data_IF_781721418956
#
_entry.id   IF_781721418956
#
_cell.length_a   1.000
_cell.length_b   1.000
_cell.length_c   1.000
_cell.angle_alpha   90.00
_cell.angle_beta   90.00
_cell.angle_gamma   90.00
#
_symmetry.space_group_name_H-M   'P 1'
#
loop_
_entity.id
_entity.type
_entity.pdbx_description
1 polymer ?
#
# COMPACT_ATOMS: atom_id res chain seq x y z
N UNK A 1 6.82 -50.96 -32.13
CA UNK A 1 6.44 -49.88 -31.28
C UNK A 1 5.03 -49.32 -32.35
N UNK A 2 3.60 -49.34 -31.71
CA UNK A 2 2.25 -48.93 -32.84
C UNK A 2 2.50 -47.43 -32.75
N UNK A 3 1.97 -47.34 -33.99
CA UNK A 3 1.52 -46.28 -34.63
C UNK A 3 1.12 -45.19 -33.14
N UNK A 4 -0.15 -45.67 -32.38
CA UNK A 4 -0.66 -45.14 -31.64
C UNK A 4 0.17 -44.60 -30.41
N UNK A 5 1.09 -45.77 -30.07
CA UNK A 5 2.09 -45.05 -28.68
C UNK A 5 2.81 -44.20 -29.21
N UNK A 6 3.33 -43.93 -30.49
CA UNK A 6 4.19 -42.71 -31.22
C UNK A 6 4.04 -41.47 -30.91
N UNK A 7 2.29 -41.31 -31.18
CA UNK A 7 1.20 -40.17 -31.34
C UNK A 7 1.26 -39.46 -30.08
N UNK A 8 1.14 -40.99 -28.75
CA UNK A 8 0.87 -40.37 -27.41
C UNK A 8 2.00 -40.33 -26.92
N UNK A 9 3.36 -40.50 -27.35
CA UNK A 9 4.62 -40.02 -26.77
C UNK A 9 4.51 -38.74 -27.01
N UNK A 10 4.73 -38.47 -28.59
CA UNK A 10 4.65 -36.96 -28.86
C UNK A 10 3.87 -35.82 -28.88
N UNK A 11 2.68 -36.12 -28.18
CA UNK A 11 1.53 -35.32 -27.61
C UNK A 11 1.73 -34.91 -26.13
N UNK A 12 2.93 -36.00 -25.89
CA UNK A 12 3.08 -36.24 -24.08
C UNK A 12 4.22 -34.86 -23.68
N UNK A 13 5.16 -35.53 -24.95
CA UNK A 13 6.27 -34.30 -25.22
C UNK A 13 6.07 -32.81 -25.76
N UNK A 14 5.19 -32.58 -26.57
CA UNK A 14 4.70 -31.53 -26.95
C UNK A 14 4.11 -30.39 -26.04
N UNK A 15 3.20 -31.39 -24.73
CA UNK A 15 2.28 -30.63 -23.78
C UNK A 15 3.53 -30.58 -22.29
N UNK A 16 4.73 -31.39 -22.54
CA UNK A 16 5.68 -31.03 -21.35
C UNK A 16 6.74 -30.33 -21.98
N UNK A 17 6.86 -30.14 -23.23
CA UNK A 17 7.72 -28.12 -23.73
C UNK A 17 6.79 -27.73 -23.60
N UNK A 18 5.31 -27.26 -23.58
CA UNK A 18 4.13 -26.38 -23.09
C UNK A 18 4.28 -26.05 -21.60
N UNK A 19 4.47 -26.81 -20.56
CA UNK A 19 4.65 -26.37 -19.42
C UNK A 19 6.25 -25.96 -18.78
N UNK A 20 6.69 -26.61 -19.78
CA UNK A 20 8.57 -25.92 -19.62
C UNK A 20 8.56 -24.21 -20.29
N UNK A 21 7.46 -23.53 -21.27
CA UNK A 21 7.24 -22.39 -21.37
C UNK A 21 6.85 -21.73 -21.31
N UNK A 22 6.16 -21.78 -19.68
CA UNK A 22 5.70 -21.06 -19.27
C UNK A 22 6.91 -20.66 -18.01
N UNK A 23 7.54 -19.25 -18.01
CA UNK A 23 8.19 -19.50 -16.57
C UNK A 23 7.58 -20.01 -15.65
N UNK A 24 8.32 -20.74 -15.15
CA UNK A 24 8.49 -20.98 -13.74
C UNK A 24 9.05 -19.91 -12.99
N UNK A 25 8.39 -19.15 -12.44
CA UNK A 25 8.85 -18.24 -11.18
C UNK A 25 9.91 -19.09 -10.30
N UNK A 26 10.70 -19.49 -10.55
CA UNK A 26 11.45 -20.33 -9.85
C UNK A 26 10.59 -20.47 -8.05
N UNK A 27 9.89 -20.91 -7.53
CA UNK A 27 9.81 -21.20 -6.35
C UNK A 27 11.61 -20.48 -5.31
N UNK A 28 11.72 -19.57 -5.55
CA UNK A 28 12.87 -19.22 -4.68
C UNK A 28 12.88 -19.06 -3.51
N UNK A 29 13.63 -19.91 -2.82
CA UNK A 29 13.89 -19.89 -1.21
C UNK A 29 13.61 -18.37 -0.38
N UNK A 30 12.71 -18.38 0.44
CA UNK A 30 12.72 -17.79 1.31
C UNK A 30 14.05 -15.97 1.55
N UNK A 31 14.18 -15.89 0.33
CA UNK A 31 14.65 -14.14 -0.12
C UNK A 31 13.45 -13.13 -0.67
N UNK A 32 13.42 -13.05 0.79
CA UNK A 32 11.88 -11.57 0.75
C UNK A 32 12.93 -10.18 0.42
N UNK A 33 13.97 -10.48 -0.12
CA UNK A 33 14.75 -9.30 -0.50
C UNK A 33 14.12 -8.19 -1.60
N UNK A 34 14.08 -7.03 -1.04
CA UNK A 34 13.60 -6.20 -2.35
C UNK A 34 14.69 -5.68 -3.60
N UNK A 35 14.28 -5.74 -5.07
CA UNK A 35 15.37 -5.17 -5.80
C UNK A 35 14.77 -5.16 -6.88
N UNK A 36 14.73 -3.96 -7.39
CA UNK A 36 14.50 -3.32 -8.81
C UNK A 36 14.89 -4.51 -9.90
N UNK A 37 13.31 -4.68 -10.74
CA UNK A 37 12.63 -5.44 -11.87
C UNK A 37 13.13 -4.49 -13.04
N UNK A 38 14.23 -5.11 -13.52
CA UNK A 38 14.04 -4.68 -15.11
C UNK A 38 14.69 -2.65 -15.19
N UNK A 39 14.69 -2.23 -13.90
CA UNK A 39 15.44 -1.10 -13.60
C UNK A 39 13.87 -0.16 -12.90
N UNK A 40 13.13 -0.55 -12.42
CA UNK A 40 11.82 -0.67 -11.75
C UNK A 40 11.14 -0.97 -10.12
N UNK A 41 10.98 -0.28 -9.48
CA UNK A 41 9.99 -1.09 -8.35
C UNK A 41 9.23 -0.17 -7.83
N UNK A 42 8.08 -0.95 -7.86
CA UNK A 42 6.77 -0.34 -7.90
C UNK A 42 5.99 -0.77 -6.40
N UNK A 43 5.81 0.25 -5.54
CA UNK A 43 4.92 -0.14 -4.73
C UNK A 43 3.50 0.33 -4.76
N UNK A 44 2.85 -0.19 -3.92
CA UNK A 44 1.22 -0.27 -3.59
C UNK A 44 0.75 0.02 -2.48
N UNK A 45 0.48 1.04 -1.87
CA UNK A 45 -0.05 1.83 -0.78
C UNK A 45 -1.78 1.21 -0.58
N UNK A 46 -1.95 0.87 0.50
CA UNK A 46 -3.29 0.41 0.79
C UNK A 46 -3.46 1.07 2.47
N UNK A 47 -3.93 2.31 2.30
CA UNK A 47 -4.24 3.39 3.70
C UNK A 47 -5.42 3.21 4.25
N UNK A 48 -5.46 3.20 5.77
CA UNK A 48 -7.01 3.28 6.30
C UNK A 48 -7.98 2.10 5.65
N UNK A 49 -7.36 0.96 6.28
CA UNK A 49 -8.58 -0.48 5.31
C UNK A 49 -9.81 -0.44 6.49
N UNK A 50 -9.18 0.20 8.02
CA UNK A 50 -10.09 0.27 8.52
C UNK A 50 -11.45 -0.92 8.86
N UNK A 51 -11.32 -1.62 8.50
CA UNK A 51 -12.67 -2.88 8.72
C UNK A 51 -12.40 -4.18 9.83
N UNK A 52 -13.38 -4.42 10.35
CA UNK A 52 -13.61 -5.71 10.98
C UNK A 52 -13.34 -7.03 10.39
N UNK A 53 -12.82 -7.75 11.28
CA UNK A 53 -13.01 -9.38 11.21
C UNK A 53 -14.60 -10.56 10.44
N UNK A 54 -15.72 -9.11 9.95
CA UNK A 54 -16.45 -9.00 8.96
C UNK A 54 -16.77 -7.94 8.51
N UNK A 55 -15.61 -8.16 7.42
CA UNK A 55 -14.99 -6.65 6.20
C UNK A 55 -16.26 -6.18 5.48
N UNK A 56 -16.38 -5.50 4.77
CA UNK A 56 -17.13 -5.06 3.52
C UNK A 56 -16.42 -5.78 2.62
N UNK A 57 -17.52 -6.41 1.55
CA UNK A 57 -17.08 -7.01 0.31
C UNK A 57 -16.30 -5.93 0.12
N UNK A 58 -16.57 -4.74 -0.34
CA UNK A 58 -15.96 -3.59 -1.18
C UNK A 58 -14.12 -3.54 -0.91
N UNK A 59 -14.29 -3.23 0.62
CA UNK A 59 -12.60 -3.55 1.27
C UNK A 59 -11.84 -4.65 0.55
N UNK A 60 -12.20 -5.91 0.78
CA UNK A 60 -11.70 -7.20 0.21
C UNK A 60 -11.19 -7.30 -1.00
N UNK A 61 -12.41 -6.55 -1.70
CA UNK A 61 -12.13 -7.26 -3.60
C UNK A 61 -11.29 -5.66 -3.39
N UNK A 62 -11.31 -4.48 -3.14
CA UNK A 62 -10.05 -3.53 -3.34
C UNK A 62 -9.01 -3.86 -3.15
N UNK A 63 -8.57 -4.93 -2.42
CA UNK A 63 -7.35 -5.15 -2.24
C UNK A 63 -6.80 -6.21 -3.19
N UNK A 64 -7.26 -7.27 -3.93
CA UNK A 64 -7.81 -8.09 -4.67
C UNK A 64 -7.42 -7.30 -5.78
N UNK A 65 -7.97 -6.58 -6.13
CA UNK A 65 -7.94 -5.73 -7.22
C UNK A 65 -7.06 -4.60 -7.79
N UNK A 66 -6.65 -3.99 -6.47
CA UNK A 66 -5.40 -3.47 -6.75
C UNK A 66 -4.32 -4.20 -6.67
N UNK A 67 -3.97 -5.73 -5.87
CA UNK A 67 -2.85 -5.95 -6.57
C UNK A 67 -2.45 -6.58 -8.01
N UNK A 68 -3.99 -7.59 -8.28
CA UNK A 68 -4.04 -7.67 -9.71
C UNK A 68 -3.60 -6.73 -10.75
N UNK A 69 -4.15 -5.31 -10.28
CA UNK A 69 -3.88 -4.12 -11.74
C UNK A 69 -2.79 -3.44 -11.09
N UNK A 70 -1.99 -3.50 -10.84
CA UNK A 70 -1.27 -2.81 -10.10
C UNK A 70 0.22 -3.65 -10.68
N UNK A 71 0.24 -4.89 -10.08
CA UNK A 71 1.55 -5.82 -10.30
C UNK A 71 2.90 -5.46 -9.18
N UNK A 72 2.74 -4.92 -8.06
CA UNK A 72 3.73 -4.07 -6.86
C UNK A 72 5.08 -5.25 -7.02
N UNK A 73 5.90 -4.69 -6.83
CA UNK A 73 7.03 -5.44 -6.02
C UNK A 73 7.07 -5.59 -4.66
N UNK A 74 6.32 -4.24 -3.99
CA UNK A 74 6.09 -4.36 -2.76
C UNK A 74 4.85 -4.23 -2.36
N UNK A 75 3.63 -4.21 -1.28
CA UNK A 75 2.94 -3.50 -0.84
C UNK A 75 2.98 -3.15 0.91
N UNK A 76 2.47 -1.96 1.10
CA UNK A 76 2.95 -0.70 2.12
C UNK A 76 1.14 -0.96 2.69
N UNK A 77 0.87 -1.63 3.98
CA UNK A 77 -0.37 -1.61 4.81
C UNK A 77 0.49 0.23 5.74
N UNK A 78 -0.26 1.21 5.42
CA UNK A 78 -0.06 2.50 6.08
C UNK A 78 -0.57 3.06 6.94
N UNK A 79 -1.35 1.76 7.96
CA UNK A 79 -1.82 2.38 9.38
C UNK A 79 -3.83 1.97 9.11
N UNK A 80 -4.04 2.22 10.42
CA UNK A 80 -5.25 1.83 10.48
C UNK A 80 -5.74 0.69 9.43
N UNK A 81 -5.27 -0.04 9.72
CA UNK A 81 -4.95 -1.47 9.11
C UNK A 81 -6.35 -2.36 9.49
N UNK A 82 -6.44 -2.59 10.63
CA UNK A 82 -7.73 -2.80 10.92
C UNK A 82 -8.85 -1.91 11.48
N UNK A 83 -10.18 -2.22 12.15
CA UNK A 83 -11.00 -0.92 12.86
C UNK A 83 -10.43 -1.57 14.50
N UNK A 84 -9.77 -1.14 15.03
CA UNK A 84 -10.35 -1.19 16.21
C UNK A 84 -10.70 -1.27 17.57
N UNK A 85 -11.41 -0.40 16.68
CA UNK A 85 -12.90 0.52 17.65
C UNK A 85 -14.45 0.28 17.86
N UNK A 86 -14.25 -1.13 17.25
CA UNK A 86 -15.44 -1.67 17.16
C UNK A 86 -15.70 -2.27 18.47
N UNK A 87 -17.14 -2.19 18.76
CA UNK A 87 -17.61 -2.76 20.41
C UNK A 87 -17.58 -4.58 20.13
N UNK A 88 -17.01 -4.73 21.44
CA UNK A 88 -16.81 -5.93 21.99
C UNK A 88 -15.27 -6.63 21.15
N UNK A 89 -14.58 -5.78 20.49
CA UNK A 89 -13.36 -6.49 19.84
C UNK A 89 -12.39 -7.43 21.01
N UNK A 90 -12.41 -8.08 20.46
CA UNK A 90 -11.52 -9.34 21.72
C UNK A 90 -10.28 -9.72 20.29
N UNK A 91 -9.21 -10.40 21.30
CA UNK A 91 -8.37 -11.04 20.57
C UNK A 91 -8.31 -12.02 19.27
N UNK A 92 -9.32 -12.70 19.25
CA UNK A 92 -10.08 -13.27 18.43
C UNK A 92 -10.52 -12.80 16.89
N UNK A 93 -11.05 -11.40 17.39
CA UNK A 93 -11.27 -10.72 16.11
C UNK A 93 -10.29 -9.98 15.65
N UNK A 94 -9.18 -10.06 16.48
CA UNK A 94 -8.79 -8.83 16.15
C UNK A 94 -8.03 -10.12 15.04
N UNK A 95 -7.69 -11.45 15.28
CA UNK A 95 -7.29 -12.00 14.66
C UNK A 95 -7.44 -12.03 13.11
N UNK A 96 -8.84 -12.30 13.32
CA UNK A 96 -9.94 -12.97 12.13
C UNK A 96 -9.77 -11.14 11.34
N UNK A 97 -10.06 -10.02 11.91
CA UNK A 97 -9.51 -8.85 10.99
C UNK A 97 -8.48 -8.84 10.27
N UNK A 98 -6.71 -8.93 10.87
CA UNK A 98 -5.97 -9.47 10.43
C UNK A 98 -5.53 -10.04 9.07
N UNK A 99 -6.55 -11.36 9.45
CA UNK A 99 -6.31 -12.42 8.40
C UNK A 99 -6.92 -12.22 6.90
N UNK A 100 -8.11 -11.28 7.39
CA UNK A 100 -9.09 -10.92 6.40
C UNK A 100 -8.26 -9.46 5.47
N UNK A 101 -7.11 -8.83 5.64
CA UNK A 101 -6.23 -7.95 5.55
C UNK A 101 -4.82 -8.80 4.46
N UNK A 102 -4.59 -9.25 5.71
CA UNK A 102 -2.96 -10.49 5.23
C UNK A 102 -3.46 -11.79 4.69
N UNK A 103 -4.23 -12.48 4.53
CA UNK A 103 -4.84 -13.64 3.24
C UNK A 103 -4.56 -13.18 1.99
N UNK A 104 -5.29 -12.05 1.21
CA UNK A 104 -5.22 -11.66 -0.44
C UNK A 104 -4.07 -11.48 -0.62
N UNK A 105 -3.12 -10.43 0.40
CA UNK A 105 -2.11 -10.50 0.25
C UNK A 105 -0.86 -11.41 0.41
N UNK A 106 -1.34 -12.30 1.22
CA UNK A 106 -0.01 -13.46 1.26
C UNK A 106 -0.36 -14.51 -0.02
N UNK A 107 -1.62 -14.36 -0.45
CA UNK A 107 -2.17 -15.18 -1.59
C UNK A 107 -1.42 -15.02 -3.25
N UNK A 108 -0.95 -13.47 -2.99
CA UNK A 108 -0.82 -12.60 -4.13
C UNK A 108 0.94 -13.33 -3.89
N UNK A 109 1.63 -13.90 -3.29
CA UNK A 109 3.12 -13.76 -3.10
C UNK A 109 4.13 -12.50 -3.49
N UNK A 110 3.12 -11.54 -2.82
CA UNK A 110 4.25 -10.12 -2.90
C UNK A 110 4.19 -10.07 -1.68
N UNK A 111 5.48 -9.43 -1.01
CA UNK A 111 5.99 -9.02 -0.16
C UNK A 111 5.17 -7.97 0.93
N UNK A 112 5.42 -7.90 1.87
CA UNK A 112 4.80 -6.64 2.30
C UNK A 112 5.08 -5.95 3.57
N UNK A 113 5.00 -4.64 4.01
CA UNK A 113 5.45 -4.02 5.08
C UNK A 113 4.39 -3.02 5.84
N UNK A 114 4.47 -2.84 7.17
CA UNK A 114 3.23 -2.04 7.42
C UNK A 114 3.78 -1.29 8.97
N UNK A 115 3.12 -0.11 8.95
CA UNK A 115 3.06 0.69 9.76
C UNK A 115 2.04 0.73 10.49
N UNK A 116 1.44 1.23 12.00
CA UNK A 116 0.39 1.71 12.44
C UNK A 116 -0.09 3.01 12.31
N UNK A 117 -1.36 2.83 11.95
CA UNK A 117 -2.45 4.17 12.97
C UNK A 117 -2.79 4.32 13.67
N UNK A 118 -3.64 5.17 14.49
CA UNK A 118 -4.34 5.25 15.72
C UNK A 118 -5.26 4.62 15.85
N UNK A 119 -5.88 3.88 15.28
CA UNK A 119 -6.74 2.99 15.31
C UNK A 119 -6.91 1.59 16.04
N UNK A 120 -5.25 0.77 14.90
CA UNK A 120 -5.47 -0.85 15.07
C UNK A 120 -5.00 -1.28 16.45
N UNK A 121 -5.08 -0.66 17.43
CA UNK A 121 -4.79 -1.18 18.74
C UNK A 121 -5.78 -0.90 19.31
N UNK A 122 -6.49 -0.15 19.90
CA UNK A 122 -7.75 0.72 20.19
C UNK A 122 -8.78 -0.34 21.41
N UNK A 123 -9.00 -1.78 20.58
CA UNK A 123 -9.80 -2.77 20.50
C UNK A 123 -9.41 -3.22 21.90
N UNK A 124 -7.96 -4.20 21.54
CA UNK A 124 -6.94 -4.66 22.66
C UNK A 124 -6.74 -4.10 23.80
N UNK A 125 -6.26 -2.73 23.31
CA UNK A 125 -5.85 -1.50 24.52
C UNK A 125 -6.92 -0.71 25.67
N UNK A 126 -8.24 -1.68 25.02
CA UNK A 126 -9.39 -1.45 25.75
C UNK A 126 -9.37 -1.57 26.94
N UNK A 127 -10.51 -0.78 28.00
CA UNK A 127 -10.63 -1.51 29.81
C UNK A 127 -10.88 -2.87 29.61
N UNK A 128 -11.71 -3.53 28.78
CA UNK A 128 -12.44 -4.11 28.41
C UNK A 128 -11.41 -5.88 28.17
N UNK A 129 -10.52 -5.63 27.34
CA UNK A 129 -9.50 -6.38 26.88
C UNK A 129 -7.96 -5.97 28.07
N UNK A 130 -7.61 -5.02 28.23
CA UNK A 130 -6.82 -4.41 29.34
C UNK A 130 -5.15 -4.89 28.96
N UNK A 131 -5.04 -4.47 27.54
CA UNK A 131 -3.75 -4.63 27.30
C UNK A 131 -3.09 -2.96 27.37
N UNK A 132 -2.16 -2.96 27.51
CA UNK A 132 -1.17 -1.59 27.58
C UNK A 132 -1.13 -1.01 25.61
N UNK A 133 -0.86 -0.01 25.03
CA UNK A 133 -0.62 0.54 23.86
C UNK A 133 -0.01 -0.40 23.35
N UNK A 134 1.44 -0.57 23.69
CA UNK A 134 2.50 -0.79 23.28
C UNK A 134 2.30 -2.42 23.15
N UNK A 135 1.99 -2.94 23.82
CA UNK A 135 1.82 -4.64 24.08
C UNK A 135 0.70 -4.82 23.08
N UNK A 136 -0.38 -4.14 22.67
CA UNK A 136 -1.33 -4.01 21.74
C UNK A 136 -0.94 -4.49 20.43
N UNK A 137 0.17 -3.21 19.77
CA UNK A 137 0.72 -2.81 18.65
C UNK A 137 1.42 -4.27 18.46
N UNK A 138 2.57 -4.61 19.75
CA UNK A 138 3.57 -5.72 19.53
C UNK A 138 2.50 -7.26 18.90
N UNK A 139 1.46 -7.33 20.00
CA UNK A 139 0.59 -8.05 19.23
C UNK A 139 0.30 -8.30 18.10
N UNK A 140 -0.14 -7.01 17.52
CA UNK A 140 -1.03 -7.05 15.94
C UNK A 140 0.49 -7.35 15.48
N UNK A 141 1.32 -6.78 15.60
CA UNK A 141 2.38 -6.78 14.86
C UNK A 141 3.39 -8.55 14.95
N UNK A 142 2.98 -9.05 16.09
CA UNK A 142 3.45 -10.52 15.52
C UNK A 142 2.23 -11.45 14.94
N UNK A 143 1.15 -10.84 14.34
CA UNK A 143 0.14 -11.68 13.97
C UNK A 143 0.48 -11.21 12.69
N UNK A 144 0.30 -10.36 12.13
CA UNK A 144 1.16 -10.13 11.13
C UNK A 144 2.35 -10.71 10.35
N UNK A 145 3.31 -10.95 11.37
CA UNK A 145 4.56 -11.92 11.06
C UNK A 145 4.61 -13.08 10.93
N UNK A 146 3.00 -13.72 11.44
CA UNK A 146 2.85 -15.25 10.85
C UNK A 146 2.59 -15.78 9.35
N UNK A 147 2.65 -14.01 8.97
CA UNK A 147 2.20 -14.42 7.12
C UNK A 147 3.89 -14.19 6.52
N UNK A 148 4.30 -15.16 5.60
CA UNK A 148 5.40 -15.28 5.09
C UNK A 148 5.73 -13.97 4.56
N UNK A 149 5.16 -13.29 3.50
CA UNK A 149 5.54 -12.26 2.93
C UNK A 149 5.60 -10.97 3.58
N UNK A 150 5.43 -10.51 4.76
CA UNK A 150 5.44 -9.68 6.05
C UNK A 150 6.98 -9.02 6.41
N UNK A 151 7.17 -8.10 5.97
CA UNK A 151 8.37 -7.75 6.08
C UNK A 151 8.82 -6.68 7.24
N UNK A 152 7.56 -6.65 7.90
CA UNK A 152 7.66 -5.98 9.36
C UNK A 152 8.84 -6.34 10.54
N UNK A 153 8.74 -5.52 11.55
CA UNK A 153 10.14 -5.61 12.36
C UNK A 153 9.64 -5.11 13.73
N UNK A 154 10.19 -5.34 14.78
CA UNK A 154 9.80 -4.54 15.81
C UNK A 154 10.97 -3.20 15.93
N UNK A 155 11.71 -3.19 14.93
CA UNK A 155 13.16 -2.68 15.20
C UNK A 155 13.95 -2.53 16.31
N UNK A 156 14.64 -1.65 16.96
CA UNK A 156 15.20 -0.92 18.09
C UNK A 156 14.21 -0.95 18.75
N UNK A 157 14.70 -0.97 20.29
CA UNK A 157 13.84 -0.62 21.59
C UNK A 157 13.79 0.85 21.59
N UNK A 158 12.69 1.67 20.96
CA UNK A 158 12.23 3.13 21.26
C UNK A 158 10.52 3.32 21.40
N UNK A 159 10.39 4.67 21.67
CA UNK A 159 8.66 4.82 21.53
C UNK A 159 8.31 4.68 20.08
N UNK A 160 7.12 3.69 20.24
CA UNK A 160 6.36 3.09 19.10
C UNK A 160 6.67 2.13 18.69
N UNK A 161 5.92 1.64 18.23
CA UNK A 161 6.37 -0.56 17.64
C UNK A 161 6.56 0.02 15.72
N UNK A 162 7.56 -0.99 15.56
CA UNK A 162 7.53 -1.06 14.01
C UNK A 162 8.21 0.00 13.52
N UNK A 163 8.98 0.47 14.36
CA UNK A 163 10.34 1.42 13.57
C UNK A 163 11.19 0.63 13.22
N UNK A 164 11.30 0.77 11.63
CA UNK A 164 12.44 0.09 11.28
C UNK A 164 12.75 0.34 9.62
N UNK A 165 13.60 0.15 9.17
CA UNK A 165 13.86 0.16 7.73
C UNK A 165 14.35 -0.71 6.64
N UNK A 166 14.22 -0.64 5.32
CA UNK A 166 14.15 -1.93 4.25
C UNK A 166 15.25 -1.36 3.32
N UNK A 167 16.15 -1.82 2.99
CA UNK A 167 16.83 -1.43 1.47
C UNK A 167 16.43 -2.28 0.41
N UNK A 168 16.48 -1.57 -0.68
CA UNK A 168 16.31 -2.11 -2.38
C UNK A 168 17.26 -1.82 -3.16
N UNK A 169 17.69 -3.23 -4.07
CA UNK A 169 18.91 -3.78 -4.48
C UNK A 169 18.55 -3.04 -5.47
N UNK A 170 19.89 -3.28 -6.17
CA UNK A 170 20.03 -2.55 -7.86
C UNK A 170 19.48 -4.04 -8.66
N UNK A 171 18.95 -3.41 -9.87
CA UNK A 171 18.73 -4.58 -11.16
C UNK A 171 19.69 -5.95 -10.93
N UNK A 172 20.81 -5.75 -10.13
CA UNK A 172 21.60 -7.08 -10.31
C UNK A 172 21.76 -7.76 -9.37
N UNK A 173 21.06 -7.12 -8.17
CA UNK A 173 21.09 -7.80 -6.63
C UNK A 173 22.04 -7.75 -5.64
N UNK A 174 23.38 -6.55 -6.36
CA UNK A 174 24.54 -7.09 -5.62
C UNK A 174 24.89 -5.64 -4.84
N UNK A 175 23.83 -4.33 -4.53
CA UNK A 175 23.99 -3.00 -3.79
C UNK A 175 22.72 -3.04 -3.27
N UNK A 176 22.97 -2.16 -1.93
CA UNK A 176 21.71 -1.54 -1.56
C UNK A 176 22.12 -0.12 -2.13
N UNK A 177 21.01 0.30 -2.85
CA UNK A 177 20.43 1.66 -3.69
C UNK A 177 19.88 2.64 -2.99
N UNK A 178 18.67 2.17 -2.70
CA UNK A 178 17.18 2.87 -1.79
C UNK A 178 17.12 2.59 -0.70
N UNK A 179 16.56 2.92 0.10
CA UNK A 179 15.82 2.90 1.21
C UNK A 179 14.35 3.58 1.49
N UNK A 180 13.54 2.11 2.74
CA UNK A 180 12.74 2.46 2.82
C UNK A 180 12.16 2.88 4.65
N UNK A 181 12.06 4.01 4.84
CA UNK A 181 11.21 4.17 5.89
C UNK A 181 10.08 4.07 6.65
N UNK A 182 9.85 3.19 8.03
CA UNK A 182 8.99 2.83 8.21
C UNK A 182 8.68 3.46 9.74
N UNK A 183 7.93 4.20 9.86
CA UNK A 183 8.19 5.01 11.17
C UNK A 183 5.90 5.17 12.21
N UNK A 184 6.57 4.45 13.48
CA UNK A 184 4.84 4.41 13.93
C UNK A 184 4.77 6.37 14.58
N UNK A 185 4.31 6.58 13.87
CA UNK A 185 3.51 8.05 14.34
C UNK A 185 3.12 8.05 15.27
N UNK A 186 3.38 6.90 16.15
CA UNK A 186 2.14 7.04 17.62
C UNK A 186 0.42 7.44 17.48
N UNK A 187 -0.45 7.32 18.22
CA UNK A 187 -1.69 7.31 18.11
C UNK A 187 -2.07 9.09 18.74
N UNK A 188 -1.73 8.89 19.77
CA UNK A 188 -2.29 10.36 20.31
C UNK A 188 -1.30 11.09 21.65
N UNK A 189 -1.30 12.53 21.86
CA UNK A 189 -0.48 13.18 22.60
C UNK A 189 -0.95 13.00 24.03
N UNK A 190 -0.92 12.88 25.26
CA UNK A 190 -1.66 13.63 26.21
C UNK A 190 -1.99 14.58 26.38
N UNK A 191 -3.43 14.97 26.99
CA UNK A 191 -3.73 16.59 27.13
C UNK A 191 -2.43 16.96 27.58
N UNK A 192 -1.32 16.64 28.66
CA UNK A 192 -0.72 17.19 29.54
C UNK A 192 0.31 17.95 28.86
N UNK A 193 0.55 17.17 27.80
CA UNK A 193 1.27 17.37 26.95
C UNK A 193 0.99 18.47 25.49
N UNK A 194 -0.45 18.77 25.41
CA UNK A 194 -0.86 19.78 24.34
C UNK A 194 -2.10 18.25 23.96
N UNK A 195 -2.06 17.31 23.88
CA UNK A 195 -3.29 16.88 23.26
C UNK A 195 -3.62 16.56 21.76
N UNK A 196 -4.45 15.60 20.95
CA UNK A 196 -4.25 15.76 19.72
C UNK A 196 -3.51 14.67 18.93
N UNK A 197 -3.52 14.41 17.81
CA UNK A 197 -2.61 13.27 17.63
C UNK A 197 -1.24 13.21 17.51
N UNK A 198 -0.61 11.88 17.89
CA UNK A 198 0.37 11.54 18.04
C UNK A 198 1.91 11.67 17.02
N UNK A 199 2.74 11.77 17.49
CA UNK A 199 4.14 12.35 16.75
C UNK A 199 5.19 11.49 17.16
N UNK A 200 5.95 11.61 16.34
CA UNK A 200 7.27 10.83 16.07
C UNK A 200 8.40 11.54 17.30
N UNK A 201 8.75 10.61 18.03
CA UNK A 201 9.69 11.65 19.21
C UNK A 201 11.11 11.68 19.07
N UNK A 202 11.13 12.35 20.07
CA UNK A 202 13.18 12.43 19.79
C UNK A 202 14.04 11.53 20.09
N UNK A 203 13.54 10.44 20.41
CA UNK A 203 14.50 9.02 20.18
C UNK A 203 14.31 7.72 19.16
N UNK A 204 13.20 8.24 18.50
CA UNK A 204 12.75 7.37 17.31
C UNK A 204 13.27 8.79 16.02
N UNK A 205 13.50 10.12 16.18
CA UNK A 205 14.27 10.46 15.41
C UNK A 205 15.70 10.77 15.30
N UNK A 206 16.39 10.14 16.97
CA UNK A 206 17.42 9.87 17.07
C UNK A 206 18.33 8.79 16.41
N UNK A 207 17.38 7.69 16.47
CA UNK A 207 17.28 6.27 15.72
C UNK A 207 17.34 6.74 14.18
N UNK A 208 16.29 7.45 13.89
CA UNK A 208 16.53 7.59 12.27
C UNK A 208 17.74 8.78 11.56
N UNK A 209 18.19 9.64 13.04
CA UNK A 209 19.50 10.24 12.02
C UNK A 209 20.69 9.10 12.39
N UNK A 210 20.37 8.04 13.26
CA UNK A 210 21.88 7.46 13.52
C UNK A 210 21.67 6.47 11.79
N UNK A 211 20.75 5.97 11.76
CA UNK A 211 20.38 5.08 10.58
C UNK A 211 20.96 5.60 9.34
N UNK A 212 20.54 7.07 9.06
CA UNK A 212 20.70 7.49 7.88
C UNK A 212 22.32 7.46 7.85
N UNK A 213 22.47 7.85 8.94
CA UNK A 213 24.46 8.63 8.57
C UNK A 213 25.02 6.72 8.34
N UNK A 214 24.89 5.75 8.86
CA UNK A 214 24.99 4.73 8.38
C UNK A 214 25.06 4.07 7.12
N UNK A 215 23.63 4.54 6.22
CA UNK A 215 23.48 3.95 5.41
C UNK A 215 24.08 4.76 3.89
N UNK A 216 24.37 6.29 4.38
CA UNK A 216 25.19 7.55 4.07
C UNK A 216 26.84 6.69 3.44
N UNK A 217 27.22 6.41 5.05
CA UNK A 217 28.37 5.61 4.98
C UNK A 217 28.75 4.29 3.90
N UNK A 218 27.40 3.49 3.98
CA UNK A 218 27.23 2.50 3.03
C UNK A 218 27.45 2.70 1.48
N UNK A 219 26.91 3.84 1.47
CA UNK A 219 26.72 4.83 -0.34
C UNK A 219 27.50 5.47 -0.60
N UNK A 220 28.96 5.48 0.63
CA UNK A 220 30.13 6.13 -0.59
C UNK A 220 29.84 7.89 0.29
N UNK A 221 28.89 7.79 1.24
CA UNK A 221 29.21 8.94 1.67
C UNK A 221 28.26 10.09 1.40
N UNK A 222 27.86 9.40 0.40
CA UNK A 222 26.22 10.51 -0.11
C UNK A 222 24.97 10.08 0.87
N UNK A 223 24.00 10.69 0.92
CA UNK A 223 22.77 10.72 1.70
C UNK A 223 22.58 9.56 0.75
N UNK A 224 21.46 8.09 1.20
CA UNK A 224 20.91 7.03 0.39
C UNK A 224 19.94 7.67 0.02
N UNK A 225 19.07 7.91 -1.45
CA UNK A 225 17.72 8.21 -1.36
C UNK A 225 16.52 7.49 -0.95
N UNK A 226 15.26 7.94 -0.05
CA UNK A 226 14.70 7.27 0.64
C UNK A 226 13.56 7.40 0.66
N UNK A 227 12.44 6.81 0.73
CA UNK A 227 11.15 7.25 1.12
C UNK A 227 10.87 6.71 2.25
N UNK A 228 9.59 7.33 3.26
CA UNK A 228 9.17 7.56 4.37
C UNK A 228 7.68 7.09 4.63
N UNK A 229 7.33 6.26 4.85
CA UNK A 229 5.72 5.40 5.55
C UNK A 229 5.54 5.88 6.85
N UNK A 230 4.42 6.52 7.04
CA UNK A 230 4.14 6.71 8.67
C UNK A 230 2.68 7.30 8.25
N UNK A 231 2.00 7.05 9.26
CA UNK A 231 0.43 7.31 9.02
C UNK A 231 -0.17 8.68 9.61
N UNK A 232 0.11 9.50 10.32
CA UNK A 232 -0.19 10.77 10.57
C UNK A 232 0.66 11.43 10.07
N UNK A 233 0.71 12.71 9.70
CA UNK A 233 1.22 13.51 8.57
C UNK A 233 1.78 14.45 9.12
N UNK A 234 2.85 15.14 9.16
CA UNK A 234 4.06 15.93 9.77
C UNK A 234 3.07 17.80 9.36
N UNK A 235 3.21 18.62 10.52
CA UNK A 235 2.94 19.75 10.62
C UNK A 235 2.81 20.57 9.62
N UNK A 236 3.89 20.68 8.73
CA UNK A 236 4.59 21.54 7.64
C UNK A 236 3.89 21.21 6.94
N UNK A 237 2.39 20.76 6.40
CA UNK A 237 1.63 20.26 5.54
C UNK A 237 0.84 21.51 5.49
N UNK A 238 0.70 22.61 6.68
CA UNK A 238 -0.56 23.22 7.13
C UNK A 238 0.64 24.46 5.89
N UNK A 239 2.12 24.47 5.79
CA UNK A 239 3.30 25.31 4.94
C UNK A 239 2.22 25.41 3.76
N UNK A 240 2.01 24.37 3.46
CA UNK A 240 1.80 23.97 1.65
C UNK A 240 0.40 24.68 1.36
N UNK A 241 -0.40 24.88 2.43
CA UNK A 241 -1.77 25.62 2.21
C UNK A 241 -2.16 27.08 2.39
N UNK A 242 -2.74 27.43 1.72
CA UNK A 242 -3.58 29.16 1.74
C UNK A 242 -4.08 29.65 3.03
N UNK A 243 -4.42 30.06 3.94
CA UNK A 243 -5.34 30.16 5.01
C UNK A 243 -6.25 31.34 3.86
N UNK A 244 -8.06 31.33 3.95
CA UNK A 244 -8.60 31.85 3.68
C UNK A 244 -10.14 32.26 4.14
N UNK A 245 -11.04 33.43 3.88
CA UNK A 245 -11.91 33.61 4.95
C UNK A 245 -12.56 32.11 4.89
N UNK A 246 -13.69 32.38 5.89
CA UNK A 246 -14.59 31.28 6.43
C UNK A 246 -15.88 31.33 4.84
N UNK A 247 -15.91 30.03 4.16
CA UNK A 247 -16.91 30.16 3.69
C UNK A 247 -16.56 30.53 1.78
N UNK A 248 -15.06 30.47 2.10
CA UNK A 248 -14.17 30.30 0.49
C UNK A 248 -14.52 29.09 -0.26
N UNK A 249 -14.84 28.96 -1.39
CA UNK A 249 -15.26 27.40 -2.17
C UNK A 249 -14.41 26.57 -2.31
N UNK A 250 -14.67 25.46 -1.74
CA UNK A 250 -13.44 24.87 -1.77
C UNK A 250 -12.45 24.48 -0.33
N UNK A 251 -12.55 25.22 0.11
CA UNK A 251 -12.10 25.31 1.66
C UNK A 251 -12.26 24.74 2.48
N UNK A 252 -10.98 24.20 3.19
CA UNK A 252 -11.37 22.74 4.08
C UNK A 252 -11.28 23.74 5.74
N UNK A 253 -11.31 23.22 6.87
CA UNK A 253 -11.52 24.01 7.90
C UNK A 253 -10.22 23.46 8.66
N UNK A 254 -9.19 24.13 9.05
CA UNK A 254 -8.21 23.69 9.86
C UNK A 254 -8.55 22.80 11.37
N UNK A 255 -7.62 21.74 11.67
CA UNK A 255 -7.61 21.03 12.95
C UNK A 255 -6.45 21.65 14.01
N UNK A 256 -7.08 20.91 14.80
CA UNK A 256 -5.60 21.27 16.11
C UNK A 256 -5.37 22.55 15.96
N UNK A 257 -4.06 23.34 16.55
CA UNK A 257 -3.60 24.24 16.58
C UNK A 257 -4.03 25.41 15.58
N UNK A 258 -4.61 24.76 14.13
CA UNK A 258 -5.48 25.60 13.16
C UNK A 258 -7.17 25.80 12.80
N UNK A 259 -7.54 25.16 14.47
CA UNK A 259 -9.07 25.77 14.44
C UNK A 259 -9.48 26.54 14.48
N UNK A 260 -10.68 26.93 13.59
CA UNK A 260 -11.48 28.05 13.19
C UNK A 260 -10.92 28.77 11.89
N UNK A 261 -9.70 28.58 11.58
CA UNK A 261 -9.21 28.64 10.29
C UNK A 261 -9.42 28.19 9.30
N UNK A 262 -9.59 28.61 8.13
CA UNK A 262 -9.78 27.80 6.49
C UNK A 262 -8.76 27.91 5.33
N UNK A 263 -8.55 27.12 4.40
CA UNK A 263 -7.58 26.52 4.27
C UNK A 263 -8.09 26.44 2.99
N UNK A 264 -7.31 26.36 1.75
CA UNK A 264 -7.24 26.12 0.86
C UNK A 264 -6.02 25.59 0.01
N UNK A 265 -5.41 24.47 -1.04
CA UNK A 265 -4.72 23.78 -1.52
C UNK A 265 -3.86 25.12 -1.86
N UNK A 266 -2.04 25.40 -1.83
CA UNK A 266 -1.40 26.38 -2.46
C UNK A 266 -0.84 25.72 -3.69
N UNK A 267 -1.20 26.28 -5.06
CA UNK A 267 -0.81 25.47 -6.38
C UNK A 267 0.52 25.97 -6.43
N UNK A 268 1.16 26.82 -5.81
CA UNK A 268 2.82 26.84 -5.45
C UNK A 268 3.73 25.51 -5.15
N UNK A 269 3.26 24.83 -4.09
CA UNK A 269 3.64 23.51 -3.33
C UNK A 269 2.70 22.43 -3.86
N UNK A 270 1.64 22.64 -3.77
CA UNK A 270 0.33 21.25 -3.90
C UNK A 270 0.37 20.94 -5.64
N UNK A 271 0.40 20.34 -6.51
CA UNK A 271 1.03 19.97 -7.58
C UNK A 271 -0.09 19.04 -8.34
N UNK A 272 -0.39 17.44 -7.47
CA UNK A 272 -1.33 16.59 -7.85
C UNK A 272 -2.58 16.20 -6.99
N UNK A 273 -3.66 15.96 -7.17
CA UNK A 273 -4.96 15.59 -6.02
C UNK A 273 -5.43 16.85 -5.38
N UNK A 274 -6.24 16.39 -4.62
CA UNK A 274 -6.95 17.24 -4.05
C UNK A 274 -7.32 17.04 -2.24
N UNK A 275 -6.85 18.08 -1.45
CA UNK A 275 -7.15 18.90 -0.20
C UNK A 275 -8.54 18.63 0.22
N UNK A 276 -9.63 17.62 0.71
CA UNK A 276 -10.99 17.31 0.49
C UNK A 276 -11.05 17.61 2.29
N UNK A 277 -10.29 17.39 2.85
CA UNK A 277 -10.51 17.98 4.36
C UNK A 277 -9.53 17.92 5.22
N UNK A 278 -9.34 18.92 6.27
CA UNK A 278 -8.53 19.44 7.14
C UNK A 278 -7.52 18.84 7.52
N UNK A 279 -6.17 19.06 6.72
CA UNK A 279 -5.55 18.06 7.51
C UNK A 279 -5.15 17.84 9.23
N UNK A 280 -4.75 16.55 10.00
CA UNK A 280 -4.57 16.77 11.53
C UNK A 280 -3.44 15.67 11.89
N UNK A 281 -2.10 16.93 11.52
CA UNK A 281 -1.45 16.49 12.08
C UNK A 281 -1.30 16.70 13.51
N UNK A 282 0.05 16.41 14.17
CA UNK A 282 0.26 16.73 15.55
C UNK A 282 -0.30 18.37 16.04
N UNK A 283 -0.35 18.58 17.14
CA UNK A 283 -1.03 19.89 17.81
C UNK A 283 0.80 20.78 17.88
N UNK A 284 1.86 20.56 18.42
CA UNK A 284 2.84 20.50 18.19
C UNK A 284 4.10 20.06 17.21
N UNK A 285 4.78 20.82 16.73
CA UNK A 285 5.68 20.27 15.67
C UNK A 285 7.09 20.31 16.69
N UNK A 286 7.84 18.83 16.45
CA UNK A 286 8.38 18.42 17.34
C UNK A 286 10.03 18.15 16.50
N UNK A 287 9.93 18.83 15.24
CA UNK A 287 11.30 18.78 14.15
C UNK A 287 11.24 17.78 13.57
N UNK A 288 10.12 16.79 13.34
CA UNK A 288 10.95 15.68 12.64
C UNK A 288 10.82 15.89 11.36
N UNK A 289 10.01 16.88 10.54
CA UNK A 289 10.20 17.00 9.66
C UNK A 289 11.83 17.78 9.15
N UNK A 290 12.51 18.56 9.71
CA UNK A 290 13.68 19.35 10.08
C UNK A 290 14.48 18.18 9.66
N UNK A 291 14.30 17.19 10.61
CA UNK A 291 15.48 16.19 10.78
C UNK A 291 15.52 15.71 9.11
N UNK A 292 14.46 15.45 8.51
CA UNK A 292 14.47 14.73 7.00
C UNK A 292 15.69 16.02 6.51
N UNK A 293 15.05 17.10 6.66
CA UNK A 293 15.94 17.86 5.64
C UNK A 293 17.66 18.38 5.92
N UNK A 294 17.72 17.63 7.27
CA UNK A 294 19.20 18.08 7.87
C UNK A 294 19.76 17.00 7.00
N UNK A 295 19.14 15.46 7.38
CA UNK A 295 20.07 14.86 6.78
C UNK A 295 20.15 14.71 5.02
N UNK A 296 18.61 14.96 4.51
CA UNK A 296 18.92 14.94 3.18
C UNK A 296 18.71 13.97 2.15
N UNK A 297 18.35 12.61 2.53
CA UNK A 297 17.70 11.35 2.15
C UNK A 297 16.33 11.19 1.67
N UNK A 298 15.49 12.02 2.64
CA UNK A 298 14.42 11.66 2.07
C UNK A 298 13.71 12.44 1.31
N UNK A 299 13.06 11.67 -0.21
CA UNK A 299 12.45 12.56 -1.36
C UNK A 299 11.42 12.77 -1.24
N UNK A 300 10.42 12.21 -0.64
CA UNK A 300 9.26 11.62 -0.54
C UNK A 300 8.75 10.83 1.16
N UNK A 301 7.61 11.68 1.48
CA UNK A 301 6.95 10.68 2.83
C UNK A 301 5.55 10.90 2.53
N UNK A 302 4.89 9.39 2.92
CA UNK A 302 3.76 9.20 2.88
C UNK A 302 2.50 9.30 3.38
N UNK A 303 1.11 9.55 3.95
CA UNK A 303 0.53 9.57 4.63
C UNK A 303 -0.46 9.15 4.84
N UNK A 304 -1.42 8.57 5.79
CA UNK A 304 -3.04 7.96 5.85
C UNK A 304 -3.38 9.19 6.71
N UNK A 305 -4.50 8.69 7.56
CA UNK A 305 -5.03 9.30 8.46
C UNK A 305 -6.51 10.21 7.93
N UNK A 306 -6.04 11.42 7.44
CA UNK A 306 -6.58 11.87 6.33
C UNK A 306 -7.91 11.84 5.18
N UNK A 307 -8.87 10.39 4.99
CA UNK A 307 -9.56 9.53 4.38
C UNK A 307 -9.25 10.11 3.07
N UNK A 308 -9.96 11.76 3.21
CA UNK A 308 -10.82 12.11 1.90
C UNK A 308 -9.56 12.94 1.08
N UNK A 309 -8.07 12.88 1.40
CA UNK A 309 -7.26 13.67 1.07
C UNK A 309 -6.51 12.45 0.43
N UNK A 310 -6.06 13.23 -0.73
CA UNK A 310 -5.53 12.42 -2.13
C UNK A 310 -4.30 13.43 -2.80
N UNK A 311 -3.57 14.47 -1.64
CA UNK A 311 -3.05 15.34 -2.80
C UNK A 311 -1.42 14.94 -2.57
N UNK A 312 -0.56 15.46 -3.75
CA UNK A 312 0.65 15.53 -3.38
C UNK A 312 1.22 16.96 -3.46
N UNK A 313 2.13 17.20 -2.93
CA UNK A 313 3.01 18.38 -2.96
C UNK A 313 4.55 18.42 -2.05
N UNK A 314 5.11 19.43 -2.51
CA UNK A 314 6.79 19.67 -2.63
C UNK A 314 6.97 20.85 -1.38
N UNK A 315 7.38 20.74 0.04
CA UNK A 315 7.63 21.47 0.21
C UNK A 315 9.55 21.03 1.12
N UNK A 316 10.41 22.12 0.68
CA UNK A 316 11.76 22.33 0.99
C UNK A 316 12.40 21.15 0.44
N UNK A 317 11.73 20.63 -1.06
CA UNK A 317 12.55 19.56 -1.20
C UNK A 317 11.65 18.13 -1.46
N UNK A 318 11.16 18.20 -0.20
CA UNK A 318 10.97 16.84 -0.12
C UNK A 318 9.19 16.67 -0.23
N UNK A 319 8.85 15.70 -1.22
CA UNK A 319 7.52 15.45 -1.76
C UNK A 319 6.43 14.85 -0.11
N UNK A 320 5.58 15.17 0.37
CA UNK A 320 4.43 14.93 1.16
C UNK A 320 3.04 14.67 0.47
N UNK A 321 2.63 13.59 0.69
CA UNK A 321 1.48 12.73 0.23
C UNK A 321 1.09 12.05 0.73
N UNK A 322 -0.44 12.41 0.52
CA UNK A 322 -1.34 12.06 1.13
C UNK A 322 -1.95 10.89 0.55
N UNK A 323 -2.24 10.12 1.09
CA UNK A 323 -3.13 8.43 0.50
C UNK A 323 -4.53 8.23 0.84
N UNK A 324 -5.35 8.47 -0.17
CA UNK A 324 -6.73 8.11 0.04
C UNK A 324 -6.73 6.69 0.92
N UNK A 325 -8.14 6.67 1.54
CA UNK A 325 -8.43 5.68 2.43
C UNK A 325 -8.88 4.09 1.19
N UNK A 326 -8.40 3.69 1.54
CA UNK A 326 -8.89 2.08 0.98
C UNK A 326 -10.32 1.28 1.56
N UNK A 327 -10.22 1.21 2.53
CA UNK A 327 -11.28 0.83 3.27
C UNK A 327 -12.88 1.39 2.86
N UNK A 328 -13.73 0.85 3.61
CA UNK A 328 -14.89 0.94 2.80
C UNK A 328 -15.97 1.41 4.48
N UNK A 329 -15.44 0.46 5.29
CA UNK A 329 -15.62 0.85 6.93
C UNK A 329 -15.93 2.19 7.54
N UNK A 330 -15.00 2.99 7.35
CA UNK A 330 -14.89 4.32 8.15
C UNK A 330 -15.65 5.68 7.22
N UNK A 331 -15.33 6.20 7.42
CA UNK A 331 -15.62 7.56 6.66
C UNK A 331 -14.96 7.60 5.98
N UNK A 332 -15.40 8.38 4.26
CA UNK A 332 -14.56 8.89 3.35
C UNK A 332 -15.13 9.05 1.73
N UNK A 333 -15.13 9.52 1.24
CA UNK A 333 -15.27 10.11 0.13
C UNK A 333 -14.30 10.24 -1.94
N UNK A 334 -13.35 9.52 -0.76
CA UNK A 334 -12.17 9.21 -1.94
C UNK A 334 -11.68 7.62 -1.41
N UNK A 335 -12.17 7.09 -1.46
CA UNK A 335 -12.29 5.21 -2.08
C UNK A 335 -10.80 4.92 -2.97
N UNK A 336 -9.53 4.63 -2.66
CA UNK A 336 -8.66 4.71 -3.67
C UNK A 336 -7.16 3.53 -2.93
N UNK A 337 -6.38 3.53 -4.08
CA UNK A 337 -4.72 3.54 -3.53
C UNK A 337 -3.92 4.05 -4.39
N UNK A 338 -2.91 4.10 -3.41
CA UNK A 338 -1.71 4.83 -4.46
C UNK A 338 -0.76 4.03 -4.56
N UNK A 339 -0.11 4.32 -5.72
CA UNK A 339 1.02 3.52 -6.32
C UNK A 339 2.10 4.58 -5.75
N UNK A 340 3.81 4.26 -6.13
CA UNK A 340 4.38 4.32 -6.33
C UNK A 340 5.59 3.35 -7.68
N UNK A 341 6.12 4.77 -8.04
CA UNK A 341 7.10 3.89 -9.36
C UNK A 341 8.68 4.55 -9.41
N UNK A 342 9.40 3.81 -8.63
CA UNK A 342 10.84 3.89 -8.79
C UNK A 342 12.09 3.77 -9.82
N UNK A 343 12.29 4.21 -10.70
CA UNK A 343 13.78 4.19 -11.87
C UNK A 343 15.11 4.29 -11.27
N UNK A 344 15.63 2.72 -11.31
CA UNK A 344 16.91 3.11 -10.93
C UNK A 344 18.08 3.78 -11.51
N UNK A 345 17.38 4.67 -12.46
CA UNK A 345 18.19 5.45 -13.36
C UNK A 345 18.16 6.71 -12.95
N UNK A 346 17.06 7.66 -11.90
CA UNK A 346 16.95 8.55 -11.34
C UNK A 346 16.41 7.97 -10.09
N UNK A 347 17.37 8.01 -8.88
CA UNK A 347 16.48 7.58 -7.99
C UNK A 347 16.39 8.96 -6.43
N UNK A 348 16.31 10.16 -7.41
CA UNK A 348 16.13 11.50 -6.60
C UNK A 348 14.66 11.80 -6.94
N UNK A 349 14.19 11.08 -7.76
CA UNK A 349 12.36 11.44 -8.20
C UNK A 349 11.78 9.94 -7.75
N UNK A 350 10.54 10.18 -8.01
CA UNK A 350 9.21 9.10 -8.29
C UNK A 350 8.18 9.33 -8.69
N UNK A 351 7.35 8.38 -9.79
CA UNK A 351 6.18 8.81 -9.94
C UNK A 351 5.15 8.43 -8.94
N UNK A 352 4.34 8.84 -8.94
CA UNK A 352 3.17 8.21 -8.08
C UNK A 352 1.30 8.76 -8.34
N UNK A 353 0.68 7.37 -8.39
CA UNK A 353 -0.95 7.68 -8.84
C UNK A 353 -1.62 7.34 -7.62
N UNK A 354 -2.89 7.92 -8.25
CA UNK A 354 -3.69 7.28 -6.89
C UNK A 354 -4.80 6.44 -8.10
N UNK A 355 -5.16 5.47 -8.15
CA UNK A 355 -6.46 4.60 -8.44
C UNK A 355 -7.40 4.71 -7.55
N UNK A 356 -8.73 5.12 -7.98
CA UNK A 356 -10.12 4.99 -7.39
C UNK A 356 -10.59 4.08 -7.16
N UNK A 357 -11.49 3.10 -6.65
CA UNK A 357 -12.12 2.39 -6.22
C UNK A 357 -12.90 2.08 -7.49
N UNK A 358 -13.67 2.92 -8.15
CA UNK A 358 -14.17 2.71 -9.41
C UNK A 358 -13.51 2.32 -10.87
N UNK A 359 -12.43 2.55 -10.74
CA UNK A 359 -11.31 1.57 -11.92
C UNK A 359 -11.10 0.53 -11.71
N UNK A 360 -11.28 0.09 -9.97
CA UNK A 360 -10.45 -0.86 -9.34
C UNK A 360 -12.08 -2.35 -9.61
N UNK A 361 -13.23 -1.51 -9.10
CA UNK A 361 -14.40 -2.51 -8.84
C UNK A 361 -15.10 -2.87 -10.10
N UNK A 362 -16.00 -3.67 -10.93
CA UNK A 362 -16.76 -3.53 -11.61
C UNK A 362 -17.96 -3.79 -11.45
N UNK A 363 -18.37 -3.48 -10.40
CA UNK A 363 -19.67 -3.14 -9.65
C UNK A 363 -20.42 -2.26 -8.76
N UNK A 364 -21.14 -1.82 -8.44
CA UNK A 364 -21.44 -0.56 -7.67
C UNK A 364 -21.42 -0.71 -6.45
N UNK A 365 -20.65 0.28 -5.75
CA UNK A 365 -20.43 -0.01 -4.44
C UNK A 365 -21.89 0.04 -3.47
N UNK A 366 -22.28 -0.36 -2.90
CA UNK A 366 -23.79 -0.66 -1.89
C UNK A 366 -23.32 -0.37 -0.33
N UNK A 367 -22.21 0.06 -0.28
CA UNK A 367 -22.32 0.50 1.74
C UNK A 367 -22.63 1.80 1.50
N UNK A 368 -23.46 1.89 2.96
CA UNK A 368 -24.10 2.81 3.51
C UNK A 368 -23.13 4.32 3.24
N UNK A 369 -22.02 4.77 3.41
CA UNK A 369 -21.15 5.96 3.82
C UNK A 369 -21.16 5.83 2.48
N UNK A 370 -21.31 5.85 1.20
CA UNK A 370 -21.60 6.54 -0.66
C UNK A 370 -22.60 6.87 0.04
N UNK A 371 -23.81 6.73 0.35
CA UNK A 371 -25.28 7.34 -0.14
C UNK A 371 -25.03 8.70 1.34
N UNK A 372 -24.27 8.55 2.57
CA UNK A 372 -24.20 9.34 2.82
C UNK A 372 -23.58 11.09 2.34
N UNK A 373 -21.99 10.47 1.75
CA UNK A 373 -21.30 11.36 1.12
C UNK A 373 -21.86 11.56 -0.39
N UNK A 374 -22.95 11.25 -0.57
CA UNK A 374 -23.38 11.43 -1.81
C UNK A 374 -22.34 11.15 -3.10
N UNK A 375 -21.50 10.04 -2.80
CA UNK A 375 -21.08 8.93 -4.08
C UNK A 375 -21.76 8.36 -5.14
N UNK A 376 -21.16 8.31 -6.10
CA UNK A 376 -22.10 7.95 -7.30
C UNK A 376 -21.15 7.28 -7.86
N UNK A 377 -21.28 5.17 -7.22
CA UNK A 377 -20.60 4.28 -8.07
C UNK A 377 -21.04 3.97 -9.35
N UNK A 378 -19.74 3.70 -10.40
CA UNK A 378 -20.31 2.89 -11.49
C UNK A 378 -19.40 1.68 -11.39
N UNK A 379 -19.66 1.31 -12.62
CA UNK A 379 -19.07 -0.64 -12.94
C UNK A 379 -17.77 0.09 -13.70
N UNK A 380 -16.68 -0.39 -13.74
CA UNK A 380 -15.55 -0.90 -14.14
C UNK A 380 -15.39 -1.52 -14.81
N UNK A 381 -14.87 -1.94 -16.37
CA UNK A 381 -14.84 -2.72 -16.83
C UNK A 381 -13.16 -4.09 -16.60
N UNK A 382 -12.84 -3.58 -15.60
CA UNK A 382 -11.83 -4.65 -15.66
C UNK A 382 -11.60 -5.63 -15.27
N UNK A 383 -12.41 -6.39 -14.49
CA UNK A 383 -12.95 -7.52 -14.22
C UNK A 383 -13.61 -8.26 -15.64
N UNK A 384 -14.82 -8.11 -16.29
CA UNK A 384 -15.11 -8.27 -17.57
C UNK A 384 -14.01 -8.45 -18.94
N UNK A 385 -13.14 -7.03 -18.89
CA UNK A 385 -12.16 -7.66 -19.64
C UNK A 385 -10.85 -8.50 -19.27
N UNK A 386 -10.60 -8.91 -18.38
CA UNK A 386 -9.94 -10.17 -18.38
C UNK A 386 -10.74 -11.58 -18.77
N UNK A 387 -12.11 -12.05 -18.04
CA UNK A 387 -12.85 -12.83 -18.55
C UNK A 387 -13.03 -12.78 -20.39
N UNK A 388 -13.46 -11.71 -20.60
CA UNK A 388 -13.33 -11.51 -21.98
C UNK A 388 -12.01 -12.00 -22.58
N UNK A 389 -10.85 -11.89 -22.26
CA UNK A 389 -9.42 -12.06 -22.93
C UNK A 389 -9.69 -13.74 -22.95
N UNK A 390 -9.52 -14.33 -21.29
CA UNK A 390 -9.65 -15.84 -21.22
C UNK A 390 -10.40 -16.38 -22.25
N UNK A 391 -11.69 -15.78 -22.16
CA UNK A 391 -12.64 -16.40 -22.56
C UNK A 391 -12.63 -16.35 -24.56
N UNK A 392 -11.72 -15.41 -24.88
CA UNK A 392 -11.44 -14.94 -26.32
C UNK A 392 -10.46 -15.93 -26.75
N UNK A 393 -9.24 -16.47 -25.80
CA UNK A 393 -8.22 -17.28 -26.08
C UNK A 393 -8.79 -18.87 -26.04
N UNK A 394 -9.89 -19.29 -24.47
CA UNK A 394 -10.52 -20.69 -24.81
C UNK A 394 -11.21 -20.99 -26.50
N UNK A 395 -11.99 -19.48 -27.05
CA UNK A 395 -12.65 -19.80 -28.15
C UNK A 395 -11.36 -20.06 -29.21
N UNK A 396 -10.45 -19.30 -29.45
CA UNK A 396 -9.30 -19.73 -30.49
C UNK A 396 -9.35 -21.05 -30.69
N UNK A 397 -8.16 -21.16 -29.20
CA UNK A 397 -8.07 -22.54 -29.04
C UNK A 397 -9.10 -23.90 -29.71
N UNK A 398 -10.12 -23.53 -29.31
CA UNK A 398 -11.37 -24.88 -29.72
C UNK A 398 -11.43 -24.26 -31.19
N UNK A 399 -11.28 -23.26 -32.05
CA UNK A 399 -11.60 -23.30 -33.55
C UNK A 399 -10.40 -24.01 -33.66
N UNK A 400 -9.03 -23.54 -33.68
CA UNK A 400 -7.50 -24.41 -34.24
C UNK A 400 -8.03 -25.57 -33.75
N UNK A 401 -8.48 -26.11 -32.93
CA UNK A 401 -8.34 -27.79 -32.76
C UNK A 401 -9.56 -28.72 -33.51
N UNK A 402 -10.58 -27.65 -33.76
CA UNK A 402 -11.46 -27.94 -34.75
C UNK A 402 -11.15 -28.27 -36.34
N UNK A 403 -10.08 -26.87 -36.35
CA UNK A 403 -9.64 -27.01 -37.75
C UNK A 403 -8.51 -28.28 -38.06
N UNK A 404 -7.70 -28.15 -37.32
CA UNK A 404 -6.33 -29.21 -37.34
C UNK A 404 -7.69 -31.14 -37.52
N UNK A 405 -8.62 -31.14 -36.60
CA UNK A 405 -9.62 -32.43 -36.66
C UNK A 405 -10.33 -32.35 -38.38
N UNK A 406 -10.39 -31.44 -39.39
CA UNK A 406 -10.86 -31.12 -40.20
C UNK A 406 -9.67 -31.55 -41.51
N UNK A 407 -8.10 -30.76 -40.99
CA UNK A 407 -7.19 -30.88 -41.83
C UNK A 407 -7.03 -32.55 -41.93
N UNK A 408 -7.19 -33.16 -40.90
CA UNK A 408 -6.55 -34.64 -40.47
C UNK A 408 -7.55 -35.65 -41.26
N UNK A 409 -8.81 -35.21 -41.33
CA UNK A 409 -9.90 -35.81 -41.61
C UNK A 409 -9.60 -35.86 -43.65
N UNK A 410 -9.51 -34.70 -44.21
CA UNK A 410 -9.11 -34.43 -45.65
C UNK A 410 -8.04 -34.98 -45.93
N UNK A 411 -6.74 -35.18 -45.09
CA UNK A 411 -5.46 -35.98 -45.31
C UNK A 411 -5.58 -37.25 -45.47
N UNK A 412 -6.47 -37.71 -44.81
CA UNK A 412 -6.82 -39.54 -44.34
C UNK A 412 -7.74 -39.76 -46.16
N UNK A 413 -8.54 -38.93 -46.57
CA UNK A 413 -9.71 -38.90 -47.61
C UNK A 413 -8.98 -38.94 -48.53
N UNK A 414 -7.80 -38.71 -49.03
CA UNK A 414 -6.85 -38.67 -50.31
C UNK A 414 -5.68 -39.43 -50.21
N UNK A 415 -5.75 -40.56 -49.16
CA UNK A 415 -4.55 -41.61 -49.16
C UNK A 415 -5.43 -43.21 -49.25
N UNK A 416 -6.97 -42.87 -49.59
CA UNK A 416 -7.29 -44.05 -49.52
C UNK A 416 -8.01 -44.10 -51.18
N UNK A 417 -7.67 -43.43 -52.36
CA UNK A 417 -7.91 -43.49 -53.30
C UNK A 417 -7.04 -43.82 -54.38
#
# INVERSE_FOLDING_TARGET
>A
MNKGLKNAVALLAVFALLICCFPMSALAADDNTLQFQNGKFKILILSDLQDTNEPQQETTDMITAAITKTEPDLIVLLGDNIAGWWKGVDKTQTDEAIAKVAEPIENSGIPFALVFGNHDHEGLASEENGYEEEAAKEYILHRFQLYGGCLATEGEEMTGVGNYNLTVKDSAGEKDIFNLWFMDSNPYTPDEEGGGYGYVHEDQTEWYKKTSDALKAQNGGAPMPSLLFQHIIVPEVYDMLTEVPKGTEGAVSGNGGHEGKYYIANKDYIYQGNVNEGPCPPNTNHGQFESWVEQGDIIGAFFGHDHTNDFAGEYQGIKLVACPETGFYSYGSVHGVRTITLDEKDLSDFESEVILYTDLLDYEVSNSYKADYGYSAYKSTFLPNVFGIVGGVVAVCAVLAIVIVIAKKKKGKKQGK
#
